data_IF_443332192607
#
_entry.id   IF_443332192607
#
_cell.length_a   1.000
_cell.length_b   1.000
_cell.length_c   1.000
_cell.angle_alpha   90.00
_cell.angle_beta   90.00
_cell.angle_gamma   90.00
#
_symmetry.space_group_name_H-M   'P 1'
#
loop_
_entity.id
_entity.type
_entity.pdbx_description
1 polymer ?
#
# COMPACT_ATOMS: atom_id res chain seq x y z
N UNK A 1 -22.30 14.66 -33.13
CA UNK A 1 -21.05 15.24 -31.88
C UNK A 1 -20.70 16.37 -33.19
N UNK A 2 -20.63 17.55 -32.92
CA UNK A 2 -19.70 18.84 -34.15
C UNK A 2 -18.60 18.80 -32.96
N UNK A 3 -17.27 18.26 -33.06
CA UNK A 3 -16.31 18.34 -32.46
C UNK A 3 -15.75 19.43 -32.07
N UNK A 4 -15.71 20.79 -33.52
CA UNK A 4 -15.38 21.65 -33.28
C UNK A 4 -15.92 22.55 -32.27
N UNK A 5 -16.68 22.51 -31.41
CA UNK A 5 -17.62 22.84 -30.66
C UNK A 5 -17.09 22.71 -28.87
N UNK A 6 -16.64 23.65 -28.14
CA UNK A 6 -15.41 22.80 -27.13
C UNK A 6 -16.07 22.23 -25.84
N UNK A 7 -17.74 22.60 -25.62
CA UNK A 7 -18.38 22.25 -24.61
C UNK A 7 -19.01 20.58 -25.25
N UNK A 8 -19.15 20.24 -26.31
CA UNK A 8 -19.43 18.95 -26.96
C UNK A 8 -18.31 17.94 -27.45
N UNK A 9 -17.22 18.81 -27.41
CA UNK A 9 -16.37 17.63 -27.40
C UNK A 9 -15.82 17.27 -25.89
N UNK A 10 -15.89 17.92 -24.90
CA UNK A 10 -15.92 17.91 -23.40
C UNK A 10 -16.77 16.85 -22.82
N UNK A 11 -17.83 17.07 -23.41
CA UNK A 11 -18.75 16.11 -22.89
C UNK A 11 -18.90 14.29 -23.69
N UNK A 12 -18.52 14.57 -25.18
CA UNK A 12 -18.26 13.53 -25.79
C UNK A 12 -16.68 12.51 -25.46
N UNK A 13 -15.75 13.37 -25.32
CA UNK A 13 -14.36 12.57 -24.37
C UNK A 13 -14.73 12.36 -23.38
N UNK A 14 -15.94 12.80 -22.27
CA UNK A 14 -16.38 12.22 -21.15
C UNK A 14 -16.76 10.80 -21.26
N UNK A 15 -17.98 10.49 -22.27
CA UNK A 15 -18.68 9.66 -22.57
C UNK A 15 -17.66 8.80 -23.06
N UNK A 16 -17.00 8.86 -23.66
CA UNK A 16 -15.71 7.85 -24.77
C UNK A 16 -14.74 7.42 -23.71
N UNK A 17 -14.34 8.26 -22.21
CA UNK A 17 -13.35 7.66 -21.47
C UNK A 17 -14.39 7.01 -20.52
N UNK A 18 -15.19 6.88 -20.18
CA UNK A 18 -16.45 6.20 -19.23
C UNK A 18 -16.56 4.95 -19.96
N UNK A 19 -16.76 4.81 -21.30
CA UNK A 19 -16.51 3.96 -22.17
C UNK A 19 -15.60 2.91 -22.10
N UNK A 20 -14.39 3.38 -22.38
CA UNK A 20 -13.26 2.95 -22.18
C UNK A 20 -12.47 2.18 -20.98
N UNK A 21 -13.42 3.36 -19.66
CA UNK A 21 -12.60 2.39 -18.17
C UNK A 21 -12.91 1.52 -18.09
N UNK A 22 -13.42 0.39 -18.45
CA UNK A 22 -13.44 -1.29 -18.27
C UNK A 22 -12.48 -1.97 -18.76
N UNK A 23 -11.50 -1.07 -20.18
CA UNK A 23 -11.01 -1.80 -21.13
C UNK A 23 -9.61 -1.41 -20.74
N UNK A 24 -9.11 -1.26 -19.69
CA UNK A 24 -8.31 -1.04 -19.17
C UNK A 24 -7.00 -1.97 -19.37
N UNK A 25 -5.91 -2.12 -20.50
CA UNK A 25 -5.31 -3.06 -20.25
C UNK A 25 -4.87 -4.49 -21.69
N UNK A 26 -6.08 -4.01 -22.20
CA UNK A 26 -6.21 -4.99 -23.36
C UNK A 26 -5.31 -4.38 -24.88
N UNK A 27 -5.04 -4.82 -25.18
CA UNK A 27 -3.52 -5.07 -26.57
C UNK A 27 -4.47 -3.50 -27.55
N UNK A 28 -5.85 -3.69 -27.85
CA UNK A 28 -6.92 -3.21 -29.07
C UNK A 28 -7.40 -1.71 -28.18
N UNK A 29 -6.86 -1.57 -27.39
CA UNK A 29 -7.09 -0.06 -26.48
C UNK A 29 -6.41 0.89 -26.96
N UNK A 30 -5.02 0.73 -27.54
CA UNK A 30 -3.84 1.60 -27.76
C UNK A 30 -4.03 1.93 -29.22
N UNK A 31 -4.58 1.17 -30.15
CA UNK A 31 -4.91 1.35 -31.31
C UNK A 31 -6.30 2.37 -31.58
N UNK A 32 -7.21 2.20 -30.32
CA UNK A 32 -8.22 2.86 -30.20
C UNK A 32 -8.18 4.67 -29.93
N UNK A 33 -7.00 4.62 -28.95
CA UNK A 33 -6.54 5.71 -28.04
C UNK A 33 -5.89 6.41 -29.13
N UNK A 34 -5.26 6.48 -30.43
CA UNK A 34 -4.78 6.91 -30.99
C UNK A 34 -6.07 7.60 -32.17
N UNK A 35 -6.70 6.94 -32.09
CA UNK A 35 -7.71 7.17 -33.18
C UNK A 35 -8.77 8.21 -32.42
N UNK A 36 -9.06 8.29 -31.10
CA UNK A 36 -9.38 8.87 -30.37
C UNK A 36 -8.65 10.21 -30.31
N UNK A 37 -7.39 10.59 -30.05
CA UNK A 37 -6.40 11.88 -30.52
C UNK A 37 -6.60 11.95 -31.64
N UNK A 38 -6.20 11.48 -32.52
CA UNK A 38 -6.82 12.10 -33.87
C UNK A 38 -7.44 13.10 -34.32
N UNK A 39 -8.95 12.44 -33.49
CA UNK A 39 -10.18 12.68 -34.23
C UNK A 39 -10.40 14.11 -32.92
N UNK A 40 -9.58 14.10 -31.94
CA UNK A 40 -10.21 15.17 -30.64
C UNK A 40 -9.45 16.38 -30.71
N UNK A 41 -7.70 15.94 -31.25
CA UNK A 41 -7.05 17.03 -31.60
C UNK A 41 -6.36 17.11 -30.26
N UNK A 42 -6.41 16.09 -29.10
CA UNK A 42 -5.46 16.11 -27.53
C UNK A 42 -4.41 15.27 -28.27
N UNK A 43 -3.44 15.30 -27.81
CA UNK A 43 -1.96 14.46 -27.58
C UNK A 43 -2.35 12.79 -27.31
N UNK A 44 -2.25 12.48 -27.62
CA UNK A 44 -2.31 10.58 -27.22
C UNK A 44 -1.81 10.48 -25.80
N UNK A 45 -0.65 11.18 -25.23
CA UNK A 45 -0.32 11.69 -23.92
C UNK A 45 -1.24 11.85 -23.03
N UNK A 46 -1.43 13.06 -23.42
CA UNK A 46 -2.70 14.03 -22.59
C UNK A 46 -4.13 12.78 -22.50
N UNK A 47 -4.41 12.27 -23.20
CA UNK A 47 -5.94 11.27 -23.24
C UNK A 47 -5.45 9.89 -21.80
N UNK A 48 -4.10 9.37 -22.33
CA UNK A 48 -3.55 8.29 -21.95
C UNK A 48 -3.60 8.68 -19.91
N UNK A 49 -2.55 10.18 -19.89
CA UNK A 49 -3.05 10.76 -18.44
C UNK A 49 -4.03 11.01 -18.01
N UNK A 50 -4.91 11.25 -18.66
CA UNK A 50 -6.97 11.14 -17.83
C UNK A 50 -7.36 9.77 -17.48
N UNK A 51 -6.96 8.97 -18.74
CA UNK A 51 -7.12 7.53 -18.22
C UNK A 51 -6.33 6.75 -17.12
N UNK A 52 -5.02 7.04 -17.47
CA UNK A 52 -4.17 6.41 -16.00
C UNK A 52 -4.26 7.15 -15.14
N UNK A 53 -4.25 8.22 -14.83
CA UNK A 53 -4.29 9.37 -13.87
C UNK A 53 -2.82 9.92 -14.35
N UNK A 54 -2.53 11.16 -13.31
CA UNK A 54 -0.94 12.03 -13.47
C UNK A 54 0.04 10.65 -12.40
N UNK A 55 0.66 10.48 -13.06
CA UNK A 55 2.14 9.97 -13.16
C UNK A 55 2.83 11.45 -13.20
N UNK A 56 3.45 11.82 -12.02
CA UNK A 56 4.73 12.46 -11.78
C UNK A 56 6.01 11.50 -11.49
N UNK A 57 6.99 11.24 -12.28
CA UNK A 57 7.84 10.22 -12.51
C UNK A 57 8.89 10.37 -11.42
N UNK A 58 9.42 9.00 -11.65
CA UNK A 58 10.77 8.72 -10.41
C UNK A 58 9.95 7.32 -9.52
N UNK A 59 10.91 6.35 -10.02
CA UNK A 59 10.76 4.93 -9.76
C UNK A 59 9.70 3.66 -9.32
N UNK A 60 9.32 2.99 -10.28
CA UNK A 60 8.15 2.02 -9.70
C UNK A 60 7.94 1.60 -8.41
N UNK A 61 7.21 2.07 -7.70
CA UNK A 61 6.24 1.29 -6.65
C UNK A 61 4.97 0.87 -7.44
N UNK A 62 4.71 -0.27 -7.30
CA UNK A 62 3.72 -0.67 -7.69
C UNK A 62 2.09 -0.11 -8.29
N UNK A 63 1.32 0.10 -9.10
CA UNK A 63 0.44 0.52 -9.00
C UNK A 63 -0.76 -0.07 -8.34
N UNK A 64 -1.59 0.21 -7.77
CA UNK A 64 -2.75 0.09 -7.11
C UNK A 64 -2.17 -0.68 -5.06
N UNK A 65 -2.04 0.90 -4.61
CA UNK A 65 -2.55 0.73 -2.82
C UNK A 65 -4.04 0.31 -2.98
N UNK A 66 -4.37 -0.68 -2.97
CA UNK A 66 -5.66 -1.22 -2.51
C UNK A 66 -6.31 -0.27 -1.49
N UNK A 67 -7.66 0.01 -2.04
CA UNK A 67 -8.89 1.09 -1.34
C UNK A 67 -9.10 -0.07 -0.28
N UNK A 68 -8.18 0.56 1.12
CA UNK A 68 -8.18 0.28 2.49
C UNK A 68 -7.00 0.38 3.02
N UNK A 69 -6.78 0.28 4.67
CA UNK A 69 -5.48 0.86 5.20
C UNK A 69 -4.91 -0.44 5.05
N UNK A 70 -3.31 0.01 4.58
CA UNK A 70 -2.19 -0.81 4.89
C UNK A 70 -2.26 -2.45 5.84
N UNK A 71 -2.82 -2.04 6.75
CA UNK A 71 -2.70 -2.91 7.97
C UNK A 71 -2.80 -4.06 7.13
N UNK A 72 -4.92 -3.88 6.60
CA UNK A 72 -5.81 -5.05 6.24
C UNK A 72 -5.08 -5.79 4.86
N UNK A 73 -4.07 -5.09 3.89
CA UNK A 73 -2.86 -5.87 3.20
C UNK A 73 -2.37 -6.22 3.92
N UNK A 74 -1.62 -5.97 5.03
CA UNK A 74 -0.52 -6.51 5.29
C UNK A 74 -0.77 -7.92 6.31
N UNK A 75 -1.99 -7.96 6.87
CA UNK A 75 -2.60 -8.98 7.07
C UNK A 75 -2.85 -9.78 6.16
N UNK A 76 -3.44 -9.81 5.01
CA UNK A 76 -3.54 -10.72 4.07
C UNK A 76 -2.91 -11.26 3.33
N UNK A 77 -1.90 -10.16 2.99
CA UNK A 77 -0.93 -11.24 2.37
C UNK A 77 0.25 -12.06 3.91
N UNK A 78 0.51 -11.97 4.91
CA UNK A 78 0.79 -12.38 5.76
C UNK A 78 -0.01 -13.81 5.73
N UNK A 79 -1.61 -13.76 5.57
CA UNK A 79 -2.10 -15.16 6.02
C UNK A 79 -2.35 -15.68 4.41
N UNK A 80 -1.65 -15.42 3.29
CA UNK A 80 -1.50 -15.96 2.21
C UNK A 80 -0.14 -16.55 2.22
N UNK A 81 0.81 -16.86 3.22
CA UNK A 81 1.90 -17.44 2.73
C UNK A 81 2.39 -17.60 3.87
N UNK A 82 2.66 -18.95 4.55
CA UNK A 82 3.16 -19.68 5.74
C UNK A 82 4.23 -18.65 6.19
N UNK A 83 4.82 -18.29 5.35
CA UNK A 83 6.68 -17.67 5.67
C UNK A 83 6.32 -16.20 6.08
N UNK A 84 5.31 -15.75 5.64
CA UNK A 84 5.13 -14.48 6.06
C UNK A 84 4.19 -14.08 7.28
N UNK A 85 3.64 -15.24 7.37
CA UNK A 85 2.75 -15.51 8.81
C UNK A 85 3.85 -15.83 9.74
N UNK A 86 4.33 -16.60 9.86
CA UNK A 86 5.22 -16.96 11.16
C UNK A 86 6.36 -15.74 11.32
N UNK A 87 6.62 -14.54 10.08
CA UNK A 87 7.30 -13.22 10.94
C UNK A 87 6.31 -12.32 11.29
N UNK A 88 5.27 -12.19 10.88
CA UNK A 88 4.04 -11.19 11.02
C UNK A 88 3.80 -10.86 12.60
N UNK A 89 4.08 -9.83 12.93
CA UNK A 89 3.22 -9.21 14.62
C UNK A 89 2.16 -8.51 14.22
N UNK A 90 1.13 -8.76 14.55
CA UNK A 90 0.40 -8.00 15.10
C UNK A 90 -0.07 -6.49 16.14
N UNK A 91 1.13 -6.53 16.63
CA UNK A 91 1.52 -5.28 18.06
C UNK A 91 1.51 -3.92 17.35
N UNK A 92 2.14 -3.77 15.99
CA UNK A 92 1.54 -2.63 15.29
C UNK A 92 0.56 -2.35 14.99
N UNK A 93 -0.37 -3.31 14.99
CA UNK A 93 -2.02 -2.72 14.45
C UNK A 93 -2.58 -1.77 14.95
N UNK A 94 -3.29 -0.98 14.77
CA UNK A 94 -4.03 0.55 14.97
C UNK A 94 -5.56 0.44 14.58
N UNK A 95 -5.73 -0.40 12.84
CA UNK A 95 -7.05 -0.30 12.34
C UNK A 95 -7.33 -1.08 13.07
N UNK A 96 -9.08 -0.56 13.65
CA UNK A 96 -10.09 -1.44 14.25
C UNK A 96 -10.80 -2.46 13.56
N UNK A 97 -10.64 -2.68 13.09
CA UNK A 97 -11.03 -3.79 11.57
C UNK A 97 -10.11 -4.81 11.83
N UNK A 98 -8.95 -4.37 11.73
CA UNK A 98 -7.77 -5.28 11.56
C UNK A 98 -7.15 -5.89 12.69
N UNK A 99 -7.51 -5.11 14.06
CA UNK A 99 -7.52 -5.43 15.33
C UNK A 99 -8.32 -7.07 16.13
N UNK A 100 -9.40 -6.16 15.30
CA UNK A 100 -11.04 -7.18 15.66
C UNK A 100 -10.49 -9.12 14.81
N UNK A 101 -9.80 -8.46 13.41
CA UNK A 101 -9.34 -10.02 12.48
C UNK A 101 -8.26 -10.82 13.57
N UNK A 102 -7.14 -9.94 13.86
CA UNK A 102 -6.00 -10.19 14.42
C UNK A 102 -6.53 -10.92 16.09
N UNK A 103 -7.41 -10.47 16.64
CA UNK A 103 -7.94 -10.76 18.11
C UNK A 103 -8.24 -12.39 18.06
N UNK A 104 -9.11 -12.41 16.68
CA UNK A 104 -9.61 -13.92 16.52
C UNK A 104 -8.72 -14.84 15.75
N UNK A 105 -7.24 -14.37 15.18
CA UNK A 105 -6.46 -15.61 14.91
C UNK A 105 -5.49 -15.49 15.42
N UNK A 106 -4.74 -14.35 16.40
CA UNK A 106 -3.75 -14.48 17.18
C UNK A 106 -3.60 -15.63 18.03
N UNK A 107 -2.09 -16.60 17.53
CA UNK A 107 -2.07 -17.69 18.37
C UNK A 107 -2.28 -18.62 17.61
N UNK A 108 -2.75 -18.89 16.34
CA UNK A 108 -2.69 -19.87 15.15
C UNK A 108 -1.65 -20.14 14.40
N UNK A 109 -1.09 -20.99 14.41
CA UNK A 109 0.20 -21.05 13.52
C UNK A 109 -0.06 -21.60 12.08
N UNK A 110 -0.85 -22.08 12.11
CA UNK A 110 -1.39 -22.61 10.52
C UNK A 110 -2.01 -20.94 9.79
N UNK A 111 -1.49 -20.57 8.69
CA UNK A 111 -2.56 -19.18 8.42
C UNK A 111 -4.04 -19.79 7.40
N UNK A 112 -3.68 -20.97 6.91
CA UNK A 112 -5.05 -21.34 6.64
C UNK A 112 -5.82 -21.52 7.21
N UNK A 113 -5.69 -22.48 8.66
CA UNK A 113 -6.71 -22.51 10.09
C UNK A 113 -6.92 -21.38 10.43
N UNK A 114 -6.32 -20.39 10.40
CA UNK A 114 -6.38 -18.64 11.25
C UNK A 114 -7.38 -18.20 9.48
N UNK A 115 -7.39 -18.52 9.18
CA UNK A 115 -8.48 -17.46 7.42
C UNK A 115 -9.83 -18.90 7.96
N UNK A 116 -9.33 -19.94 8.18
CA UNK A 116 -11.37 -20.93 8.67
C UNK A 116 -11.34 -20.07 9.66
N UNK A 117 -11.12 -19.55 10.39
CA UNK A 117 -11.81 -18.52 12.26
C UNK A 117 -12.40 -17.63 11.90
N UNK A 118 -12.45 -17.25 10.43
CA UNK A 118 -12.64 -16.13 10.46
C UNK A 118 -14.17 -16.10 9.41
N UNK A 119 -15.31 -14.94 10.02
CA UNK A 119 -16.44 -15.67 9.07
C UNK A 119 -16.28 -15.00 7.62
N UNK A 120 -17.44 -15.84 6.75
CA UNK A 120 -16.99 -15.53 5.35
C UNK A 120 -16.95 -13.97 4.66
N UNK A 121 -17.32 -13.18 5.22
CA UNK A 121 -17.30 -11.59 5.00
C UNK A 121 -15.85 -11.15 5.01
N UNK A 122 -15.14 -11.96 6.09
CA UNK A 122 -14.03 -11.29 6.99
C UNK A 122 -13.17 -11.58 5.73
N UNK A 123 -13.27 -13.22 5.96
CA UNK A 123 -12.54 -13.98 4.46
C UNK A 123 -12.34 -13.45 3.27
N UNK A 124 -13.45 -13.17 2.69
CA UNK A 124 -13.57 -12.54 1.35
C UNK A 124 -13.28 -11.52 1.27
N UNK A 125 -12.83 -10.51 2.36
CA UNK A 125 -12.02 -9.55 2.40
C UNK A 125 -10.45 -9.73 2.18
N UNK A 126 -9.91 -10.51 2.90
CA UNK A 126 -8.54 -10.63 2.80
C UNK A 126 -8.17 -11.49 1.76
N UNK A 127 -8.54 -12.39 1.47
CA UNK A 127 -8.52 -13.14 -0.22
C UNK A 127 -8.86 -12.44 -1.40
N UNK A 128 -9.66 -11.28 -1.06
CA UNK A 128 -10.14 -10.46 -2.27
C UNK A 128 -8.65 -9.39 -2.10
N UNK A 129 -8.39 -9.12 -1.40
CA UNK A 129 -7.23 -8.28 -1.50
C UNK A 129 -5.44 -8.74 -1.91
N UNK A 130 -5.95 -10.18 -1.64
CA UNK A 130 -4.25 -10.56 -2.28
C UNK A 130 -4.66 -11.17 -3.79
N UNK A 131 -6.33 -11.00 -4.06
CA UNK A 131 -6.11 -11.61 -5.48
C UNK A 131 -5.87 -9.99 -6.44
N UNK A 132 -6.19 -9.03 -5.92
CA UNK A 132 -5.90 -8.03 -6.52
C UNK A 132 -4.87 -7.70 -6.83
N UNK A 133 -3.52 -8.20 -6.23
CA UNK A 133 -2.54 -8.04 -5.94
C UNK A 133 -1.93 -8.95 -7.62
N UNK A 134 -0.72 -8.74 -8.36
CA UNK A 134 0.17 -9.71 -9.23
C UNK A 134 0.96 -10.69 -8.52
N UNK A 135 1.27 -11.84 -8.73
CA UNK A 135 2.02 -12.62 -7.68
C UNK A 135 3.39 -12.17 -7.82
N UNK A 136 4.08 -11.16 -8.56
CA UNK A 136 5.51 -11.07 -9.23
C UNK A 136 5.75 -9.64 -7.90
N UNK A 137 4.54 -9.10 -7.38
CA UNK A 137 4.08 -7.86 -6.55
C UNK A 137 3.76 -7.98 -5.37
N UNK A 138 3.99 -9.03 -4.68
CA UNK A 138 3.12 -10.01 -3.68
C UNK A 138 4.45 -9.99 -2.70
N UNK A 139 5.78 -10.04 -2.65
CA UNK A 139 7.05 -9.52 -1.71
C UNK A 139 7.37 -8.77 -1.69
N UNK A 140 7.26 -7.80 -2.43
CA UNK A 140 7.77 -6.79 -2.61
C UNK A 140 6.37 -5.54 -1.58
N UNK A 141 5.26 -6.04 -2.00
CA UNK A 141 4.30 -5.16 -1.19
C UNK A 141 4.58 -6.17 0.58
N UNK A 142 4.09 -7.23 0.41
CA UNK A 142 4.95 -7.80 1.80
C UNK A 142 6.10 -7.08 3.06
N UNK A 143 6.97 -7.28 1.89
CA UNK A 143 8.11 -6.13 2.43
C UNK A 143 8.20 -4.87 2.80
N UNK A 144 7.13 -3.90 2.14
CA UNK A 144 6.85 -2.36 2.49
C UNK A 144 6.41 -2.24 3.81
N UNK A 145 5.32 -3.27 3.83
CA UNK A 145 4.41 -3.51 4.60
C UNK A 145 4.68 -4.05 6.29
N UNK A 146 6.22 -4.68 5.95
CA UNK A 146 6.59 -5.20 7.14
C UNK A 146 7.60 -4.13 7.89
N UNK A 147 8.76 -3.35 6.80
CA UNK A 147 8.94 -2.31 7.15
C UNK A 147 8.61 -1.44 7.77
N UNK A 148 7.16 -1.05 7.06
CA UNK A 148 6.75 0.11 7.82
C UNK A 148 5.68 -0.31 9.50
N UNK A 149 6.11 -1.80 9.94
CA UNK A 149 5.60 -1.92 10.56
C UNK A 149 7.06 -2.24 11.76
N UNK A 150 8.26 -2.82 11.49
CA UNK A 150 8.54 -2.45 12.19
C UNK A 150 8.90 -0.82 12.68
N UNK A 151 8.97 -0.04 11.40
CA UNK A 151 9.12 1.79 11.84
C UNK A 151 8.11 1.81 12.76
N UNK A 152 7.26 1.13 12.88
CA UNK A 152 6.22 1.94 13.82
C UNK A 152 6.53 1.42 15.23
N UNK A 153 6.87 0.12 15.22
CA UNK A 153 7.47 -0.71 16.47
C UNK A 153 8.39 0.20 17.24
N UNK A 154 9.07 0.71 16.38
CA UNK A 154 10.35 1.59 16.88
C UNK A 154 10.08 2.95 17.45
N UNK A 155 8.79 3.71 16.91
CA UNK A 155 8.58 4.88 16.96
C UNK A 155 7.62 5.07 18.27
N UNK A 156 7.06 3.61 18.75
CA UNK A 156 6.22 2.97 20.08
C UNK A 156 7.14 3.23 20.98
N UNK A 157 8.36 2.57 20.87
CA UNK A 157 9.64 2.02 21.97
C UNK A 157 10.39 3.52 22.20
N UNK A 158 10.25 4.31 21.21
CA UNK A 158 11.16 5.59 21.22
C UNK A 158 9.72 6.44 22.04
N UNK A 159 8.91 6.87 21.78
CA UNK A 159 7.79 7.46 22.54
C UNK A 159 7.77 6.50 24.14
N UNK A 160 8.21 5.35 24.31
CA UNK A 160 7.78 4.87 25.97
C UNK A 160 8.85 5.39 26.26
N UNK A 161 10.11 5.02 25.90
CA UNK A 161 11.84 5.85 26.19
C UNK A 161 11.31 7.26 26.93
N UNK A 162 10.86 7.92 26.20
CA UNK A 162 10.84 9.43 26.63
C UNK A 162 9.45 9.40 27.30
N UNK A 163 8.39 8.80 27.51
CA UNK A 163 8.21 8.98 28.57
C UNK A 163 8.86 8.84 30.13
N UNK A 164 9.02 7.19 29.83
CA UNK A 164 9.77 6.58 31.18
C UNK A 164 11.01 8.00 31.73
N UNK A 165 11.68 8.32 30.73
CA UNK A 165 12.19 9.38 31.05
C UNK A 165 12.08 10.55 31.52
N UNK A 166 10.89 10.84 31.68
CA UNK A 166 10.24 12.34 32.86
C UNK A 166 10.26 11.96 34.22
N UNK A 167 10.62 10.78 34.82
CA UNK A 167 10.38 10.29 36.31
C UNK A 167 11.96 9.90 36.61
N UNK A 168 12.87 9.40 35.52
CA UNK A 168 14.09 9.21 36.52
C UNK A 168 15.63 10.36 36.18
N UNK A 169 16.44 9.69 36.95
CA UNK A 169 17.65 10.63 36.79
C UNK A 169 18.92 10.26 37.08
N UNK A 170 19.80 10.71 36.67
CA UNK A 170 21.43 10.28 36.93
C UNK A 170 21.72 9.35 36.06
N UNK A 171 22.41 8.08 36.07
CA UNK A 171 22.55 6.59 35.22
C UNK A 171 21.41 6.29 34.40
N UNK A 172 20.25 5.91 35.05
CA UNK A 172 19.43 5.24 34.50
C UNK A 172 18.76 6.18 33.52
N UNK A 173 18.41 7.56 33.52
CA UNK A 173 18.17 8.30 32.73
C UNK A 173 18.92 8.39 31.28
N UNK A 174 20.55 8.23 32.01
CA UNK A 174 21.60 8.24 30.53
C UNK A 174 21.61 7.29 29.83
N UNK A 175 21.41 5.87 30.71
CA UNK A 175 20.90 4.60 29.72
C UNK A 175 19.61 4.67 28.63
N UNK A 176 18.84 4.92 29.19
CA UNK A 176 17.58 5.10 28.17
C UNK A 176 17.65 6.05 27.41
N UNK A 177 18.23 7.17 27.60
CA UNK A 177 18.36 8.20 26.35
C UNK A 177 19.13 7.60 25.28
N UNK A 178 20.23 7.00 25.64
CA UNK A 178 21.37 6.28 24.67
C UNK A 178 20.35 4.87 23.88
N UNK A 179 19.70 4.57 24.38
CA UNK A 179 18.48 3.35 23.81
C UNK A 179 17.68 3.86 22.51
N UNK A 180 17.12 5.39 23.27
CA UNK A 180 16.48 6.45 22.35
C UNK A 180 17.37 6.96 21.30
N UNK A 181 18.61 6.81 21.12
CA UNK A 181 18.80 7.82 19.98
C UNK A 181 19.36 6.65 19.14
N UNK A 182 19.68 5.16 19.78
CA UNK A 182 20.13 4.53 19.01
C UNK A 182 18.46 4.11 18.73
N UNK A 183 17.43 3.86 18.45
CA UNK A 183 16.16 3.76 18.08
C UNK A 183 15.88 4.90 17.25
N UNK A 184 16.23 6.16 17.14
CA UNK A 184 16.32 7.10 15.89
C UNK A 184 17.05 7.19 15.12
N UNK A 185 18.07 6.84 15.52
CA UNK A 185 19.13 6.38 14.64
C UNK A 185 18.43 5.32 13.39
N UNK A 186 18.03 4.14 14.05
CA UNK A 186 17.38 3.23 13.52
C UNK A 186 16.16 3.61 12.53
N UNK A 187 15.98 4.59 12.59
CA UNK A 187 14.18 4.66 12.21
C UNK A 187 14.88 6.21 11.18
N UNK A 188 15.96 6.98 11.50
CA UNK A 188 16.41 7.42 10.20
C UNK A 188 17.76 7.29 9.26
N UNK A 189 18.19 5.93 9.51
CA UNK A 189 18.62 5.45 8.68
C UNK A 189 17.82 4.32 7.21
N UNK A 190 16.73 3.82 8.04
CA UNK A 190 15.91 3.38 7.25
C UNK A 190 14.70 4.06 6.55
N UNK A 191 15.16 5.17 6.82
CA UNK A 191 14.86 6.52 5.60
C UNK A 191 15.87 7.01 4.78
N UNK A 192 16.89 6.63 4.67
CA UNK A 192 18.13 7.37 4.13
C UNK A 192 18.11 5.38 3.07
N UNK A 193 17.92 4.61 3.04
CA UNK A 193 18.42 2.98 2.25
C UNK A 193 17.11 3.70 1.21
N UNK A 194 16.08 4.15 1.29
CA UNK A 194 14.85 4.19 0.34
C UNK A 194 15.74 5.70 -0.65
N UNK A 195 16.36 6.58 -0.60
CA UNK A 195 16.66 7.40 -1.25
C UNK A 195 17.98 7.38 -2.63
N UNK A 196 19.10 6.44 -2.52
CA UNK A 196 20.04 6.25 -3.40
C UNK A 196 20.38 4.85 -3.81
N UNK A 197 18.85 4.48 -5.11
CA UNK A 197 20.10 4.09 -6.09
C UNK A 197 18.82 4.31 -7.29
N UNK A 198 19.02 5.30 -8.00
CA UNK A 198 19.93 5.19 -9.59
C UNK A 198 20.15 6.05 -10.07
N UNK A 199 21.36 6.42 -10.22
CA UNK A 199 21.95 7.17 -11.68
C UNK A 199 21.16 6.72 -12.62
#
# INVERSE_FOLDING_TARGET
>A
YSLSHPRERARWLKEVLGFLAPLRGSLDLESYLVEVASKTGVTLEGLKMEIYGRGKGGARSAPHAPRGSWEVLYLALALSNPRWWKIFKGEVLEDPLVLSLWEKVKGEDDPSIALAMLDDGERSLLVGKVMEIPEEGMEELFASCHRRAERRALEREARRLKMSMEGVSGEEKGRLLARYIEIMKSIKGAGEEGVYETH
#
